data_IF_428427892461
#
_entry.id   IF_428427892461
#
_cell.length_a   1.000
_cell.length_b   1.000
_cell.length_c   1.000
_cell.angle_alpha   90.00
_cell.angle_beta   90.00
_cell.angle_gamma   90.00
#
_symmetry.space_group_name_H-M   'P 1'
#
loop_
_entity.id
_entity.type
_entity.pdbx_description
1 polymer ?
#
# COMPACT_ATOMS: atom_id res chain seq x y z
N UNK A 1 8.49 9.36 11.36
CA UNK A 1 8.94 8.23 12.81
C UNK A 1 8.02 9.04 13.95
N UNK A 2 7.98 8.19 14.73
CA UNK A 2 7.05 8.88 16.45
C UNK A 2 8.04 8.10 17.53
N UNK A 3 8.14 9.31 18.44
CA UNK A 3 8.86 8.64 19.35
C UNK A 3 8.07 7.34 20.82
N UNK A 4 8.10 6.98 21.93
CA UNK A 4 7.24 5.82 22.04
C UNK A 4 6.36 7.05 23.14
N UNK A 5 6.99 8.82 23.17
CA UNK A 5 5.51 9.38 23.71
C UNK A 5 4.22 9.76 22.97
N UNK A 6 4.64 9.20 21.54
CA UNK A 6 3.43 9.93 20.53
C UNK A 6 4.03 10.64 19.62
N UNK A 7 5.27 11.79 20.18
CA UNK A 7 5.47 12.89 19.62
C UNK A 7 6.30 12.34 17.77
N UNK A 8 6.12 13.09 17.09
CA UNK A 8 6.87 13.00 16.07
C UNK A 8 8.79 13.15 16.20
N UNK A 9 9.12 12.53 15.59
CA UNK A 9 10.72 12.95 15.85
C UNK A 9 11.39 13.36 14.95
N UNK A 10 11.96 14.41 14.90
CA UNK A 10 13.08 15.40 13.97
C UNK A 10 13.05 15.18 12.70
N UNK A 11 12.77 15.25 11.68
CA UNK A 11 12.49 14.59 10.12
C UNK A 11 12.31 15.60 9.36
N UNK A 12 12.16 15.87 7.67
CA UNK A 12 12.13 16.59 6.64
C UNK A 12 10.37 15.70 6.30
N UNK A 13 10.94 14.47 6.43
CA UNK A 13 10.05 13.66 5.24
C UNK A 13 9.10 13.57 6.35
N UNK A 14 9.40 13.06 7.48
CA UNK A 14 7.86 12.11 7.98
C UNK A 14 6.64 12.89 8.62
N UNK A 15 7.36 14.25 8.68
CA UNK A 15 5.62 14.79 8.68
C UNK A 15 4.80 15.35 7.69
N UNK A 16 5.48 14.61 6.42
CA UNK A 16 4.67 14.82 5.06
C UNK A 16 4.06 13.57 4.33
N UNK A 17 4.22 12.65 5.16
CA UNK A 17 3.90 11.46 4.40
C UNK A 17 2.60 11.10 5.25
N UNK A 18 1.66 10.81 4.42
CA UNK A 18 0.42 10.97 4.54
C UNK A 18 -0.47 9.52 3.78
N UNK A 19 0.44 8.62 3.46
CA UNK A 19 0.73 7.43 3.01
C UNK A 19 0.06 6.42 4.03
N UNK A 20 0.69 6.36 5.36
CA UNK A 20 0.54 5.92 6.12
C UNK A 20 -0.97 5.95 7.58
N UNK A 21 -1.67 6.99 7.26
CA UNK A 21 -3.19 7.41 7.52
C UNK A 21 -4.21 6.30 7.69
N UNK A 22 -3.90 5.81 6.55
CA UNK A 22 -5.27 4.42 6.36
C UNK A 22 -4.29 3.19 7.30
N UNK A 23 -3.55 3.17 7.67
CA UNK A 23 -2.91 1.85 8.42
C UNK A 23 -3.42 1.46 9.47
N UNK A 24 -4.31 2.84 10.41
CA UNK A 24 -5.00 1.40 11.72
C UNK A 24 -6.32 1.26 10.98
N UNK A 25 -6.74 1.75 9.71
CA UNK A 25 -7.94 1.01 9.14
C UNK A 25 -7.85 -0.47 9.00
N UNK A 26 -6.69 -0.62 8.15
CA UNK A 26 -6.15 -2.00 7.94
C UNK A 26 -5.88 -2.91 8.88
N UNK A 27 -5.40 -2.12 10.34
CA UNK A 27 -5.46 -3.33 11.59
C UNK A 27 -6.67 -3.68 12.40
N UNK A 28 -7.45 -2.45 11.61
CA UNK A 28 -8.69 -2.87 12.82
C UNK A 28 -9.49 -3.44 11.75
N UNK A 29 -9.24 -3.85 10.64
CA UNK A 29 -10.05 -4.63 10.02
C UNK A 29 -9.28 -6.08 10.13
N UNK A 30 -8.06 -6.08 10.16
CA UNK A 30 -7.54 -7.87 10.52
C UNK A 30 -7.67 -8.12 11.84
N UNK A 31 -8.04 -7.36 12.49
CA UNK A 31 -8.39 -7.59 14.36
C UNK A 31 -9.76 -7.88 14.13
N UNK A 32 -10.65 -7.55 13.30
CA UNK A 32 -12.01 -7.48 13.33
C UNK A 32 -12.45 -9.24 12.66
N UNK A 33 -11.00 -9.40 11.56
CA UNK A 33 -11.38 -10.31 10.77
C UNK A 33 -11.19 -11.68 11.59
N UNK A 34 -10.31 -11.37 12.91
CA UNK A 34 -9.93 -12.41 13.90
C UNK A 34 -10.66 -12.40 14.81
N UNK A 35 -11.17 -11.40 15.24
CA UNK A 35 -12.10 -11.26 16.31
C UNK A 35 -13.43 -10.64 15.78
N UNK A 36 -14.75 -11.37 15.43
CA UNK A 36 -15.70 -10.08 14.37
C UNK A 36 -16.91 -9.87 15.51
N UNK A 37 -16.21 -9.65 16.63
CA UNK A 37 -17.43 -9.02 17.88
C UNK A 37 -17.62 -7.47 17.63
N UNK A 38 -18.48 -7.18 18.48
CA UNK A 38 -19.28 -5.67 18.88
C UNK A 38 -18.21 -5.37 19.75
N UNK A 39 -18.10 -6.12 20.67
CA UNK A 39 -16.54 -5.63 21.44
C UNK A 39 -15.54 -4.93 20.69
N UNK A 40 -15.11 -5.92 19.50
CA UNK A 40 -13.42 -5.51 18.79
C UNK A 40 -14.12 -4.05 18.05
N UNK A 41 -15.46 -3.99 17.79
CA UNK A 41 -15.89 -2.66 16.41
C UNK A 41 -15.94 -1.61 17.43
N UNK A 42 -16.21 -1.58 18.90
CA UNK A 42 -16.27 -0.54 19.94
C UNK A 42 -14.66 -0.23 20.33
N UNK A 43 -13.73 -1.18 20.68
CA UNK A 43 -12.51 -1.19 20.70
C UNK A 43 -12.16 0.00 19.48
N UNK A 44 -12.23 -0.21 18.54
CA UNK A 44 -11.49 0.68 17.15
C UNK A 44 -12.54 1.70 16.60
N UNK A 45 -13.76 1.94 17.46
CA UNK A 45 -14.53 2.93 16.85
C UNK A 45 -13.59 4.20 17.32
N UNK A 46 -13.42 5.12 17.97
CA UNK A 46 -12.66 6.62 18.20
C UNK A 46 -11.28 6.52 16.82
N UNK A 47 -10.55 5.64 17.25
CA UNK A 47 -9.52 5.48 15.87
C UNK A 47 -9.66 5.45 14.76
N UNK A 48 -10.86 4.72 14.75
CA UNK A 48 -11.94 4.96 12.58
C UNK A 48 -12.39 6.39 12.40
N UNK A 49 -12.71 6.43 13.77
CA UNK A 49 -13.48 8.12 13.37
C UNK A 49 -12.58 9.23 12.72
N UNK A 50 -11.96 8.97 14.04
CA UNK A 50 -10.37 10.22 14.12
C UNK A 50 -9.41 10.15 12.90
N UNK A 51 -9.23 8.71 12.77
CA UNK A 51 -8.28 8.57 11.18
C UNK A 51 -9.22 9.40 9.95
N UNK A 52 -10.50 9.07 10.20
CA UNK A 52 -11.15 9.01 8.80
C UNK A 52 -12.07 10.45 8.88
N UNK A 53 -12.22 11.45 9.68
CA UNK A 53 -12.68 13.03 9.81
C UNK A 53 -10.88 13.85 9.13
N UNK A 54 -9.64 13.09 9.91
CA UNK A 54 -8.61 13.78 9.64
C UNK A 54 -8.49 13.72 8.04
N UNK A 55 -8.62 12.22 7.29
CA UNK A 55 -8.43 12.04 5.78
C UNK A 55 -9.63 12.51 5.01
N UNK A 56 -10.95 13.16 5.31
CA UNK A 56 -11.93 13.78 4.78
C UNK A 56 -11.83 15.12 4.89
N UNK A 57 -10.74 15.51 5.84
CA UNK A 57 -10.72 17.14 5.83
C UNK A 57 -9.03 17.33 5.21
N UNK A 58 -8.56 16.38 5.27
CA UNK A 58 -7.16 17.08 4.36
C UNK A 58 -7.08 16.83 2.99
N UNK A 59 -8.17 16.24 2.03
CA UNK A 59 -8.61 15.92 1.23
C UNK A 59 -9.48 17.40 0.20
N UNK A 60 -8.75 18.06 -0.54
CA UNK A 60 -9.95 19.23 -0.52
C UNK A 60 -10.67 19.17 -2.06
N UNK A 61 -11.65 19.92 -1.87
CA UNK A 61 -12.36 20.24 -3.65
C UNK A 61 -12.02 21.56 -4.04
N UNK A 62 -12.07 20.72 -5.30
CA UNK A 62 -11.28 21.52 -6.23
C UNK A 62 -11.97 22.42 -7.06
N UNK A 63 -13.10 23.15 -6.86
CA UNK A 63 -13.94 24.03 -7.94
C UNK A 63 -13.33 23.75 -9.67
N UNK A 64 -12.74 24.07 -10.17
CA UNK A 64 -12.23 23.62 -11.25
C UNK A 64 -12.24 22.26 -11.84
N UNK A 65 -11.78 21.40 -11.33
CA UNK A 65 -12.13 19.85 -11.18
C UNK A 65 -13.15 19.43 -10.83
N UNK A 66 -13.97 19.48 -9.98
CA UNK A 66 -14.96 19.51 -9.31
C UNK A 66 -14.86 18.05 -8.62
N UNK A 67 -13.37 17.39 -8.29
CA UNK A 67 -13.19 16.36 -7.64
C UNK A 67 -12.52 17.02 -6.06
N UNK A 68 -12.07 15.91 -5.10
CA UNK A 68 -11.26 16.17 -3.82
C UNK A 68 -9.83 15.89 -4.38
N UNK A 69 -8.84 16.89 -4.21
CA UNK A 69 -7.37 16.30 -4.66
C UNK A 69 -6.79 15.86 -3.01
N UNK A 70 -6.08 14.99 -3.27
CA UNK A 70 -4.68 14.87 -2.15
C UNK A 70 -3.30 15.89 -2.67
N UNK A 71 -2.65 16.95 -1.88
CA UNK A 71 -1.90 17.50 -2.46
C UNK A 71 -1.25 18.47 -1.17
N UNK A 72 -0.04 19.03 -1.85
CA UNK A 72 0.74 19.86 -1.04
C UNK A 72 0.43 20.66 0.32
N UNK A 73 1.35 20.63 1.49
CA UNK A 73 2.18 19.70 1.41
C UNK A 73 2.41 18.42 1.84
N UNK A 74 3.05 17.76 0.57
CA UNK A 74 3.01 16.15 0.82
C UNK A 74 4.37 15.02 0.17
N UNK A 75 4.87 14.41 0.54
CA UNK A 75 5.74 12.78 -0.29
C UNK A 75 4.70 12.31 -0.25
N UNK A 76 5.24 11.41 -1.09
CA UNK A 76 4.65 10.04 -1.67
C UNK A 76 5.12 8.81 -1.20
N UNK A 77 4.51 7.97 -0.89
CA UNK A 77 5.15 6.87 -0.62
C UNK A 77 6.91 6.52 -0.58
N UNK A 78 7.39 6.55 -1.93
CA UNK A 78 8.76 6.63 -2.35
C UNK A 78 9.50 7.53 -1.77
N UNK A 79 9.46 8.51 -1.34
CA UNK A 79 9.80 10.25 -0.39
C UNK A 79 10.87 10.95 -1.53
N UNK A 80 10.68 10.64 -3.25
CA UNK A 80 11.44 11.17 -3.49
C UNK A 80 10.98 12.37 -4.76
N UNK A 81 9.94 12.89 -4.39
CA UNK A 81 9.07 13.86 -4.68
C UNK A 81 9.21 14.74 -3.90
N UNK A 82 8.85 16.05 -4.91
CA UNK A 82 8.92 17.33 -4.16
C UNK A 82 7.78 17.53 -3.48
N UNK A 83 7.33 17.84 -2.16
CA UNK A 83 6.13 18.00 -1.14
C UNK A 83 5.33 19.02 -1.84
N UNK A 84 5.97 20.01 -2.17
CA UNK A 84 5.52 21.24 -2.60
C UNK A 84 4.36 21.67 -3.69
N UNK A 85 4.72 20.18 -4.49
CA UNK A 85 3.77 20.14 -6.01
C UNK A 85 3.57 18.87 -6.28
N UNK A 86 3.56 18.21 -5.00
CA UNK A 86 2.81 16.41 -5.92
C UNK A 86 1.41 16.42 -5.07
N UNK A 87 0.56 16.43 -5.99
CA UNK A 87 -0.56 16.29 -6.53
C UNK A 87 -1.50 14.96 -6.87
N UNK A 88 -2.16 14.20 -6.00
CA UNK A 88 -2.85 13.31 -6.62
C UNK A 88 -2.18 12.25 -6.67
N UNK A 89 -1.04 11.73 -5.98
CA UNK A 89 -0.33 10.57 -6.00
C UNK A 89 -0.93 9.28 -5.96
N UNK A 90 -0.89 8.35 -6.93
CA UNK A 90 -1.48 6.82 -7.34
C UNK A 90 -2.12 6.15 -5.98
N UNK A 91 -0.58 5.54 -5.03
CA UNK A 91 -1.04 4.96 -3.94
C UNK A 91 -2.03 5.06 -2.92
N UNK A 92 -1.72 6.40 -2.50
CA UNK A 92 -2.50 7.36 -1.71
C UNK A 92 -3.58 7.83 -1.94
N UNK A 93 -3.87 7.63 -3.46
CA UNK A 93 -5.43 7.86 -3.50
C UNK A 93 -5.89 6.47 -4.00
N UNK A 94 -5.48 5.34 -4.08
CA UNK A 94 -6.07 4.06 -3.87
C UNK A 94 -5.87 4.08 -2.26
N UNK A 95 -5.27 3.62 -1.43
CA UNK A 95 -5.44 3.90 -0.18
C UNK A 95 -6.31 4.50 0.26
N UNK A 96 -6.61 6.46 0.06
CA UNK A 96 -7.85 6.53 0.83
C UNK A 96 -8.93 5.91 0.53
N UNK A 97 -9.56 5.62 -0.77
CA UNK A 97 -10.69 5.06 -1.19
C UNK A 97 -10.60 3.71 -0.35
N UNK A 98 -9.51 2.83 -0.19
CA UNK A 98 -9.64 1.53 1.19
C UNK A 98 -10.17 2.10 2.28
N UNK A 99 -9.53 3.37 2.42
CA UNK A 99 -9.78 3.35 4.44
C UNK A 99 -10.69 4.43 4.48
N UNK A 100 -11.11 4.72 3.72
CA UNK A 100 -12.81 5.40 3.08
C UNK A 100 -13.67 4.67 3.35
N UNK A 101 -13.67 3.57 2.53
CA UNK A 101 -14.94 2.43 2.53
C UNK A 101 -14.68 1.73 3.19
N UNK A 102 -13.70 0.91 3.79
CA UNK A 102 -13.58 0.26 5.44
C UNK A 102 -14.25 1.57 6.24
N UNK A 103 -13.75 2.56 6.94
CA UNK A 103 -15.01 3.33 7.65
C UNK A 103 -16.10 3.24 7.93
N UNK A 104 -16.83 3.16 6.35
CA UNK A 104 -18.34 2.98 6.22
C UNK A 104 -18.70 1.76 6.66
N UNK A 105 -18.26 0.83 6.11
CA UNK A 105 -18.61 -0.52 6.39
C UNK A 105 -18.25 -0.57 8.20
N UNK A 106 -17.68 -0.24 8.58
CA UNK A 106 -17.22 -0.13 10.70
C UNK A 106 -18.30 0.52 10.79
N UNK A 107 -18.66 1.77 10.78
CA UNK A 107 -20.28 2.43 10.79
C UNK A 107 -21.28 1.82 10.63
N UNK A 108 -21.19 0.94 9.47
CA UNK A 108 -22.62 0.17 9.36
C UNK A 108 -22.82 -1.12 10.39
N UNK A 109 -21.14 -1.47 10.93
CA UNK A 109 -21.31 -2.94 11.50
C UNK A 109 -22.07 -2.38 13.01
N UNK A 110 -21.06 -1.17 13.04
CA UNK A 110 -21.99 -0.75 14.38
C UNK A 110 -23.11 -0.30 14.62
N UNK A 111 -24.16 -0.13 13.25
CA UNK A 111 -25.34 0.39 13.47
C UNK A 111 -25.21 1.90 13.56
N UNK A 112 -23.86 2.60 13.20
CA UNK A 112 -24.05 3.84 13.11
C UNK A 112 -24.04 4.73 12.16
N UNK A 113 -24.55 5.70 12.08
CA UNK A 113 -24.27 6.81 11.05
C UNK A 113 -22.89 7.01 10.34
N UNK A 114 -23.11 6.81 8.63
CA UNK A 114 -22.00 7.14 8.87
C UNK A 114 -22.12 8.76 8.35
N UNK A 115 -20.61 9.15 8.22
CA UNK A 115 -20.97 10.60 8.55
C UNK A 115 -20.78 11.36 6.40
N UNK A 116 -21.69 11.86 6.06
CA UNK A 116 -21.96 12.03 4.72
C UNK A 116 -20.32 12.53 4.22
N UNK A 117 -20.06 13.74 5.07
CA UNK A 117 -18.35 13.52 3.81
C UNK A 117 -17.29 12.94 4.27
N UNK A 118 -17.42 11.24 4.64
CA UNK A 118 -17.05 10.60 4.09
C UNK A 118 -17.01 10.11 2.64
N UNK A 119 -18.15 9.77 3.15
CA UNK A 119 -18.89 8.86 1.42
C UNK A 119 -18.82 10.07 0.51
N UNK A 120 -18.93 11.12 0.52
CA UNK A 120 -18.90 12.37 -0.62
C UNK A 120 -17.01 12.66 -0.89
N UNK A 121 -16.23 12.57 -0.01
CA UNK A 121 -15.14 12.62 0.13
C UNK A 121 -14.74 11.32 -1.26
N UNK A 122 -15.04 10.35 -0.76
CA UNK A 122 -14.52 8.48 -0.99
C UNK A 122 -15.16 8.35 -2.38
N UNK A 123 -16.62 8.93 -3.04
CA UNK A 123 -17.02 9.06 -4.32
C UNK A 123 -16.55 9.96 -5.36
N UNK A 124 -15.74 10.85 -4.94
CA UNK A 124 -15.60 12.24 -5.80
C UNK A 124 -13.79 12.52 -5.45
N UNK A 125 -13.05 11.20 -5.02
CA UNK A 125 -11.59 11.68 -4.93
C UNK A 125 -11.52 11.77 -6.67
N UNK A 126 -10.09 12.24 -6.97
CA UNK A 126 -9.02 12.34 -8.10
C UNK A 126 -9.25 11.17 -8.86
N UNK A 127 -9.16 10.95 -9.93
CA UNK A 127 -8.68 9.74 -10.76
C UNK A 127 -7.81 9.51 -10.51
N UNK A 128 -7.35 8.27 -10.51
CA UNK A 128 -5.77 7.81 -10.57
C UNK A 128 -5.22 8.18 -11.93
N UNK A 129 -3.58 8.79 -11.52
CA UNK A 129 -3.27 9.44 -12.64
C UNK A 129 -2.74 7.92 -13.84
N UNK A 130 -2.90 8.62 -15.03
CA UNK A 130 -2.11 6.79 -15.95
C UNK A 130 -1.72 7.76 -17.18
N UNK A 131 -0.97 7.34 -17.55
CA UNK A 131 -0.11 7.84 -18.85
C UNK A 131 0.50 6.14 -19.76
N UNK A 132 -0.20 6.75 -20.80
CA UNK A 132 0.27 5.46 -22.16
C UNK A 132 -0.24 4.20 -21.03
N UNK A 133 -1.14 4.13 -20.58
CA UNK A 133 -1.28 2.14 -20.41
C UNK A 133 -0.71 1.63 -19.24
N UNK A 134 -0.57 2.60 -18.03
CA UNK A 134 0.57 2.48 -16.71
C UNK A 134 0.00 3.97 -16.11
N UNK A 135 0.05 3.60 -14.67
CA UNK A 135 -0.09 4.71 -13.27
C UNK A 135 1.12 5.25 -13.41
N UNK A 136 0.87 6.79 -12.99
CA UNK A 136 1.92 8.02 -13.15
C UNK A 136 2.35 7.51 -11.76
N UNK A 137 3.51 8.31 -10.88
CA UNK A 137 3.55 8.71 -9.33
C UNK A 137 2.56 9.20 -8.82
N UNK A 138 2.13 10.26 -9.46
CA UNK A 138 1.65 11.41 -9.31
C UNK A 138 0.82 11.77 -10.66
N UNK A 139 0.23 13.11 -10.02
CA UNK A 139 -0.97 13.18 -11.26
C UNK A 139 0.08 14.44 -12.86
N UNK A 140 0.67 15.50 -11.56
CA UNK A 140 1.27 16.59 -12.95
C UNK A 140 2.60 15.90 -13.49
N UNK A 141 3.50 14.96 -12.81
CA UNK A 141 4.32 14.66 -13.11
C UNK A 141 4.79 14.29 -14.67
N UNK A 142 5.76 14.88 -15.41
CA UNK A 142 5.90 14.69 -17.01
C UNK A 142 5.79 12.78 -17.06
N UNK A 143 5.37 13.33 -18.44
CA UNK A 143 4.97 11.61 -19.12
C UNK A 143 5.97 10.69 -19.41
N UNK A 144 7.56 11.49 -19.22
CA UNK A 144 8.43 10.78 -19.72
C UNK A 144 9.37 10.01 -18.11
N UNK A 145 8.41 10.49 -17.35
CA UNK A 145 8.78 9.99 -15.71
C UNK A 145 9.96 8.35 -15.59
N UNK A 146 9.33 7.71 -16.44
CA UNK A 146 9.97 6.31 -16.42
C UNK A 146 11.15 6.02 -17.04
N UNK A 147 12.15 7.03 -17.59
CA UNK A 147 13.23 7.40 -17.68
C UNK A 147 13.94 8.25 -16.94
N UNK A 148 13.61 8.70 -16.19
CA UNK A 148 14.33 9.91 -15.12
C UNK A 148 14.72 8.81 -13.98
N UNK A 149 15.80 8.76 -13.56
CA UNK A 149 16.19 7.76 -11.95
C UNK A 149 15.51 9.18 -10.97
N UNK A 150 15.05 10.26 -11.02
CA UNK A 150 14.47 11.13 -9.89
C UNK A 150 13.67 10.26 -9.80
N UNK A 151 12.85 9.33 -10.19
CA UNK A 151 11.08 9.10 -10.16
C UNK A 151 11.28 7.57 -10.04
N UNK A 152 11.89 7.14 -9.97
CA UNK A 152 12.52 5.12 -10.51
C UNK A 152 13.39 4.57 -10.06
N UNK A 153 13.88 4.97 -8.58
CA UNK A 153 14.83 5.04 -7.94
C UNK A 153 14.89 4.85 -6.50
N UNK A 154 13.72 4.68 -5.84
CA UNK A 154 13.24 4.80 -4.46
C UNK A 154 11.87 3.71 -4.58
N UNK A 155 11.24 3.41 -3.20
CA UNK A 155 10.25 2.29 -3.26
C UNK A 155 9.31 2.04 -4.18
N UNK A 156 9.29 0.75 -5.09
CA UNK A 156 8.41 1.03 -5.99
C UNK A 156 6.73 0.84 -6.00
N UNK A 157 6.26 1.78 -5.38
CA UNK A 157 4.79 2.07 -4.54
C UNK A 157 4.08 1.64 -5.61
N UNK A 158 4.45 2.53 -7.12
CA UNK A 158 3.13 1.58 -8.04
C UNK A 158 2.73 0.07 -7.66
N UNK A 159 2.98 -0.95 -7.57
CA UNK A 159 3.05 -2.07 -7.99
C UNK A 159 2.52 -2.15 -6.16
N UNK A 160 2.31 -1.52 -5.00
CA UNK A 160 1.53 -1.74 -4.32
C UNK A 160 -0.04 -1.18 -4.38
N UNK A 161 -0.41 -0.88 -5.39
CA UNK A 161 -1.49 -0.42 -6.08
C UNK A 161 -2.66 -1.65 -6.37
N UNK A 162 -1.98 -2.68 -6.64
CA UNK A 162 -2.47 -4.18 -6.41
C UNK A 162 -1.54 -5.37 -6.38
N UNK A 163 -1.21 -5.16 -5.16
CA UNK A 163 -0.04 -6.07 -4.30
C UNK A 163 -0.60 -6.41 -3.28
N UNK A 164 0.42 -4.83 -2.49
CA UNK A 164 -0.22 -4.68 -1.27
C UNK A 164 -1.69 -4.54 -0.63
N UNK A 165 -2.14 -3.15 -1.41
CA UNK A 165 -3.32 -3.36 -1.16
C UNK A 165 -4.34 -3.89 -2.27
N UNK A 166 -5.64 -4.46 -1.60
CA UNK A 166 -5.79 -5.33 -2.99
C UNK A 166 -7.03 -4.58 -3.88
N UNK A 167 -7.82 -4.82 -4.60
CA UNK A 167 -8.44 -4.56 -6.12
C UNK A 167 -9.31 -3.17 -4.87
N UNK A 168 -9.35 -1.82 -5.77
CA UNK A 168 -10.04 -0.69 -5.24
C UNK A 168 -10.88 -0.34 -6.39
N UNK A 169 -12.21 0.68 -5.49
CA UNK A 169 -12.65 1.74 -6.92
C UNK A 169 -12.47 2.71 -7.63
N UNK A 170 -12.15 2.28 -9.28
CA UNK A 170 -11.16 3.28 -9.60
C UNK A 170 -10.21 2.54 -10.59
N UNK A 171 -9.41 1.69 -10.06
CA UNK A 171 -8.38 0.85 -10.26
C UNK A 171 -8.82 -0.01 -11.14
N UNK A 172 -7.60 -0.08 -12.44
CA UNK A 172 -7.69 -1.14 -13.62
C UNK A 172 -6.82 -2.16 -13.09
N UNK A 173 -7.22 -3.46 -13.23
CA UNK A 173 -6.55 -4.40 -13.54
C UNK A 173 -5.52 -5.01 -14.57
N UNK A 174 -6.06 -4.16 -15.70
CA UNK A 174 -5.23 -4.55 -16.78
C UNK A 174 -3.85 -3.59 -16.85
N UNK A 175 -4.40 -2.01 -16.38
CA UNK A 175 -3.01 -1.02 -16.11
C UNK A 175 -2.42 -1.50 -14.91
N UNK A 176 -2.75 -2.35 -14.26
CA UNK A 176 -2.04 -2.22 -12.61
C UNK A 176 -1.08 -3.42 -13.26
N UNK A 177 -1.50 -4.18 -14.14
CA UNK A 177 -0.47 -5.43 -14.48
C UNK A 177 0.66 -5.00 -15.19
N UNK A 178 -0.03 -3.70 -16.18
CA UNK A 178 1.21 -3.27 -17.26
C UNK A 178 1.97 -2.59 -16.48
N UNK A 179 1.54 -1.83 -15.17
CA UNK A 179 2.37 -0.90 -14.51
C UNK A 179 3.22 -1.89 -13.38
N UNK A 180 3.23 -2.76 -13.46
CA UNK A 180 3.99 -4.05 -12.10
C UNK A 180 5.02 -4.35 -13.54
N UNK A 181 4.80 -4.92 -14.64
CA UNK A 181 5.64 -5.30 -15.28
C UNK A 181 6.56 -4.46 -15.71
N UNK A 182 6.60 -3.09 -15.66
CA UNK A 182 7.10 -1.90 -16.45
C UNK A 182 7.98 -1.59 -14.96
N UNK A 183 7.00 -1.44 -13.95
CA UNK A 183 8.44 -1.28 -13.01
C UNK A 183 9.32 -2.53 -12.79
N UNK A 184 8.68 -3.73 -13.20
CA UNK A 184 10.18 -4.95 -13.07
C UNK A 184 11.23 -5.00 -14.15
N UNK A 185 10.63 -3.99 -15.42
CA UNK A 185 11.96 -3.84 -16.21
C UNK A 185 12.43 -2.51 -16.28
N UNK A 186 11.78 -1.46 -16.34
CA UNK A 186 12.52 0.13 -15.80
C UNK A 186 12.99 0.37 -14.29
N UNK A 187 12.47 -0.22 -13.51
CA UNK A 187 13.00 0.57 -12.21
C UNK A 187 14.12 0.00 -11.65
N UNK A 188 14.87 0.60 -10.76
CA UNK A 188 16.48 0.73 -10.00
C UNK A 188 16.31 -0.31 -9.09
N UNK A 189 15.82 -1.65 -9.28
CA UNK A 189 15.97 -2.67 -8.26
C UNK A 189 17.19 -2.57 -7.08
N UNK A 190 18.43 -1.89 -7.44
CA UNK A 190 19.35 -1.20 -7.10
C UNK A 190 19.43 -0.91 -5.70
N UNK A 191 18.31 0.23 -6.15
CA UNK A 191 18.19 1.06 -5.29
C UNK A 191 16.61 0.65 -4.28
N UNK A 192 16.20 -0.91 -4.24
CA UNK A 192 15.24 -1.23 -3.55
C UNK A 192 16.21 -1.35 -2.39
N UNK A 193 15.20 -1.73 -1.01
CA UNK A 193 15.73 -2.19 0.23
C UNK A 193 14.54 -2.66 1.28
N UNK A 194 14.69 -3.48 2.22
CA UNK A 194 13.77 -4.27 2.70
C UNK A 194 12.44 -4.31 2.69
N UNK A 195 11.19 -4.02 2.62
CA UNK A 195 9.79 -4.26 2.41
C UNK A 195 9.19 -4.10 1.28
N UNK A 196 10.34 -3.35 0.29
CA UNK A 196 9.77 -3.65 -1.04
C UNK A 196 10.14 -4.60 -1.81
N UNK A 197 10.96 -5.59 -1.68
CA UNK A 197 10.84 -6.91 -2.35
C UNK A 197 9.53 -8.18 -1.94
N UNK A 198 9.21 -7.80 -0.72
CA UNK A 198 8.01 -8.39 -0.18
C UNK A 198 6.54 -7.86 -0.79
N UNK A 199 6.78 -6.57 -1.32
CA UNK A 199 5.82 -5.76 -1.95
C UNK A 199 5.53 -6.29 -3.35
N UNK A 200 6.63 -6.05 -4.05
CA UNK A 200 6.94 -6.68 -5.58
C UNK A 200 7.00 -7.90 -5.41
N UNK A 201 6.73 -8.67 -4.65
CA UNK A 201 6.48 -10.29 -4.30
C UNK A 201 4.79 -10.45 -4.42
N UNK A 202 4.21 -9.79 -3.76
CA UNK A 202 2.57 -9.97 -3.45
C UNK A 202 1.80 -9.70 -4.66
N UNK A 203 2.53 -8.39 -5.78
CA UNK A 203 2.08 -7.91 -6.64
C UNK A 203 2.37 -8.93 -8.00
N UNK A 204 3.60 -9.60 -7.64
CA UNK A 204 3.57 -10.49 -8.85
C UNK A 204 2.55 -11.52 -8.75
N UNK A 205 2.39 -11.81 -7.21
CA UNK A 205 1.58 -13.26 -6.83
C UNK A 205 -0.01 -12.86 -7.30
N UNK A 206 -0.94 -11.63 -7.04
CA UNK A 206 -1.93 -10.90 -7.75
C UNK A 206 -1.99 -10.99 -9.07
N UNK A 207 -1.00 -10.68 -9.74
CA UNK A 207 -0.87 -10.32 -10.92
C UNK A 207 -1.21 -11.88 -12.22
N UNK A 208 -0.88 -12.95 -11.48
CA UNK A 208 -0.99 -14.52 -11.80
C UNK A 208 0.60 -14.77 -12.00
N UNK A 209 1.88 -14.29 -11.78
CA UNK A 209 3.30 -14.73 -11.83
C UNK A 209 4.25 -15.10 -10.41
N UNK A 210 3.18 -16.44 -10.12
CA UNK A 210 3.80 -17.03 -9.05
C UNK A 210 5.55 -17.23 -8.86
N UNK A 211 6.04 -17.21 -9.91
CA UNK A 211 7.25 -17.92 -10.24
C UNK A 211 8.44 -16.08 -9.94
N UNK A 212 7.80 -15.08 -10.22
CA UNK A 212 8.23 -13.86 -10.12
C UNK A 212 8.39 -13.72 -8.87
N UNK A 213 7.11 -13.85 -8.03
CA UNK A 213 6.98 -13.85 -6.98
C UNK A 213 7.88 -14.35 -6.05
N UNK A 214 8.34 -15.34 -5.95
CA UNK A 214 9.60 -15.99 -5.54
C UNK A 214 10.54 -15.85 -5.65
N UNK A 215 10.50 -15.41 -7.16
CA UNK A 215 12.55 -14.49 -7.06
C UNK A 215 12.03 -13.60 -6.23
N UNK A 216 11.51 -12.44 -6.37
CA UNK A 216 11.68 -11.37 -5.85
C UNK A 216 11.68 -11.76 -4.16
N UNK A 217 11.32 -12.40 -3.65
CA UNK A 217 11.91 -12.84 -2.23
C UNK A 217 12.87 -13.79 -1.49
N UNK A 218 13.21 -14.23 -2.92
CA UNK A 218 14.76 -14.84 -3.03
C UNK A 218 16.17 -13.90 -3.47
N UNK A 219 15.60 -12.89 -4.13
CA UNK A 219 16.36 -11.93 -4.62
C UNK A 219 17.50 -11.42 -3.49
N UNK A 220 19.18 -11.47 -4.40
CA UNK A 220 19.78 -11.62 -4.03
C UNK A 220 20.58 -10.06 -2.85
N UNK A 221 19.97 -8.94 -3.51
CA UNK A 221 19.33 -7.89 -2.22
C UNK A 221 18.36 -7.76 -1.05
N UNK A 222 17.93 -8.54 -1.40
CA UNK A 222 16.79 -8.79 -0.17
C UNK A 222 17.49 -9.80 0.90
N UNK A 223 18.30 -9.21 1.46
CA UNK A 223 19.16 -9.61 2.30
C UNK A 223 18.88 -9.50 4.09
N UNK A 224 19.11 -10.74 4.59
CA UNK A 224 19.27 -11.21 6.18
C UNK A 224 20.53 -11.75 6.45
N UNK A 225 21.23 -11.33 7.63
CA UNK A 225 22.49 -11.71 8.46
C UNK A 225 22.50 -12.77 8.53
N UNK A 226 23.59 -13.69 9.72
CA UNK A 226 23.77 -14.95 10.03
C UNK A 226 22.83 -15.56 10.72
N UNK A 227 22.21 -14.81 11.37
CA UNK A 227 21.05 -15.09 12.38
C UNK A 227 19.69 -14.24 12.28
N UNK A 228 19.92 -14.18 11.10
CA UNK A 228 18.42 -14.23 10.06
C UNK A 228 17.29 -12.70 10.94
N UNK A 229 18.29 -11.61 11.05
CA UNK A 229 17.93 -9.92 11.14
C UNK A 229 18.21 -9.38 9.70
N UNK A 230 16.95 -8.46 9.24
CA UNK A 230 16.88 -8.07 7.88
C UNK A 230 18.06 -7.09 7.63
N UNK A 231 18.72 -6.92 7.00
CA UNK A 231 19.66 -5.84 6.56
C UNK A 231 19.01 -4.66 6.17
N UNK A 232 19.26 -3.53 6.14
CA UNK A 232 18.66 -2.59 5.92
C UNK A 232 19.44 -1.91 4.34
N UNK A 233 19.92 -2.87 3.86
CA UNK A 233 20.59 -2.27 2.15
C UNK A 233 21.54 -1.39 2.46
N UNK A 234 20.91 -0.55 1.26
CA UNK A 234 21.84 0.54 0.62
C UNK A 234 21.03 1.83 1.17
N UNK A 235 20.06 1.66 2.41
CA UNK A 235 19.82 3.19 2.78
C UNK A 235 19.28 3.25 4.12
N UNK A 236 18.89 2.21 4.74
CA UNK A 236 18.55 2.46 6.60
C UNK A 236 19.39 1.74 7.28
N UNK A 237 19.32 1.79 8.51
CA UNK A 237 20.52 1.42 9.26
C UNK A 237 19.98 -0.86 9.88
N UNK A 238 20.39 -1.60 9.91
CA UNK A 238 20.11 -2.97 10.51
C UNK A 238 19.97 -2.94 11.65
N UNK A 239 19.86 -3.79 12.53
CA UNK A 239 18.19 -4.39 11.34
C UNK A 239 16.74 -3.16 11.52
N UNK A 240 16.47 -3.81 10.22
CA UNK A 240 15.56 -3.32 9.18
C UNK A 240 14.08 -4.05 9.41
N UNK A 241 13.65 -4.18 10.09
CA UNK A 241 12.84 -4.82 10.87
C UNK A 241 11.03 -4.29 9.42
N UNK A 242 10.96 -3.96 8.89
CA UNK A 242 9.93 -3.58 8.11
C UNK A 242 10.36 -4.69 6.57
N UNK A 243 11.55 -5.21 6.81
CA UNK A 243 11.89 -6.71 6.01
C UNK A 243 11.40 -7.81 6.11
N UNK A 244 11.72 -8.00 7.73
CA UNK A 244 10.98 -9.32 8.19
C UNK A 244 9.59 -9.09 8.21
N UNK A 245 9.05 -8.16 8.49
CA UNK A 245 7.64 -8.20 9.04
C UNK A 245 6.74 -8.23 7.47
N UNK A 246 7.24 -7.49 6.14
CA UNK A 246 6.56 -7.73 5.31
C UNK A 246 7.08 -9.15 4.41
N UNK A 247 8.10 -9.96 4.88
CA UNK A 247 8.12 -11.06 4.10
C UNK A 247 6.91 -12.24 5.08
N UNK A 248 7.03 -12.00 6.01
CA UNK A 248 5.97 -12.74 6.82
C UNK A 248 4.83 -12.67 6.52
N UNK A 249 4.02 -11.41 5.81
CA UNK A 249 2.94 -11.07 5.46
C UNK A 249 2.72 -11.52 3.85
N UNK A 250 4.18 -11.30 3.15
CA UNK A 250 3.67 -11.89 1.80
C UNK A 250 3.74 -13.16 1.29
N UNK A 251 4.54 -14.08 2.73
CA UNK A 251 4.02 -15.77 2.30
C UNK A 251 3.28 -16.25 3.03
N UNK A 252 2.68 -15.51 3.92
CA UNK A 252 0.96 -15.56 4.74
C UNK A 252 0.17 -15.42 2.91
N UNK A 253 0.00 -14.33 2.84
CA UNK A 253 -0.52 -14.01 1.54
C UNK A 253 -0.69 -14.71 0.31
N UNK A 254 0.63 -15.28 0.01
CA UNK A 254 1.03 -16.38 -1.36
C UNK A 254 0.32 -17.75 -1.03
N UNK A 255 0.84 -18.28 0.59
CA UNK A 255 0.06 -19.21 0.87
C UNK A 255 -1.78 -19.50 1.13
N UNK A 256 -2.13 -18.55 1.78
CA UNK A 256 -3.62 -18.54 2.47
C UNK A 256 -4.49 -17.97 1.24
N UNK A 257 -3.55 -17.11 0.38
CA UNK A 257 -4.41 -15.85 -0.23
C UNK A 257 -5.03 -14.86 0.01
N UNK A 258 -5.63 -13.87 -0.90
CA UNK A 258 -6.09 -12.69 -0.60
C UNK A 258 -7.99 -13.33 -1.09
N UNK A 259 -8.98 -12.43 -0.09
CA UNK A 259 -10.14 -12.42 -0.20
C UNK A 259 -11.35 -12.91 -1.59
N UNK A 260 -10.59 -12.52 -3.30
CA UNK A 260 -10.98 -13.05 -4.57
C UNK A 260 -9.92 -14.34 -4.63
N UNK A 261 -9.14 -15.01 -3.75
CA UNK A 261 -8.16 -15.88 -4.38
C UNK A 261 -8.72 -17.26 -4.51
N UNK A 262 -8.35 -17.88 -5.45
CA UNK A 262 -9.25 -19.50 -5.35
C UNK A 262 -7.71 -20.02 -5.30
N UNK A 263 -8.27 -21.66 -4.64
CA UNK A 263 -7.41 -22.59 -5.09
C UNK A 263 -6.17 -22.63 -3.77
N UNK A 264 -5.51 -24.16 -3.78
CA UNK A 264 -4.60 -24.15 -2.42
C UNK A 264 -2.82 -23.37 -3.03
N UNK A 265 -2.66 -22.40 -1.69
CA UNK A 265 -1.03 -21.83 -1.75
C UNK A 265 -1.36 -21.02 -3.49
N UNK A 266 -2.74 -19.73 -3.72
CA UNK A 266 -2.86 -19.25 -5.19
C UNK A 266 -1.40 -18.45 -5.13
N UNK A 267 -0.62 -17.82 -4.61
CA UNK A 267 0.65 -16.85 -5.00
C UNK A 267 1.94 -17.76 -4.97
N UNK A 268 1.91 -19.42 -4.92
CA UNK A 268 3.44 -19.86 -5.20
C UNK A 268 2.81 -20.72 -6.80
N UNK A 269 4.00 -21.37 -7.15
CA UNK A 269 4.18 -22.10 -8.44
C UNK A 269 3.72 -23.13 -8.40
N UNK A 270 2.97 -23.48 -9.48
CA UNK A 270 2.09 -25.03 -8.87
C UNK A 270 2.81 -26.16 -9.72
N UNK A 271 4.09 -26.00 -10.36
CA UNK A 271 5.14 -26.56 -10.68
C UNK A 271 6.14 -26.95 -9.74
N UNK A 272 6.37 -28.29 -9.51
CA UNK A 272 7.71 -28.39 -8.75
C UNK A 272 7.72 -27.92 -6.78
N UNK A 273 6.36 -27.21 -6.51
CA UNK A 273 6.01 -26.86 -5.10
C UNK A 273 4.76 -27.57 -4.57
N UNK A 274 4.93 -28.21 -3.45
CA UNK A 274 4.03 -28.40 -2.85
C UNK A 274 4.06 -28.12 -1.72
N UNK A 275 2.54 -26.92 -1.56
CA UNK A 275 2.64 -26.07 -0.16
C UNK A 275 1.84 -26.50 0.85
N UNK A 276 1.91 -26.67 2.05
CA UNK A 276 1.19 -26.99 3.16
C UNK A 276 1.36 -25.82 4.39
N UNK A 277 0.17 -25.34 4.58
CA UNK A 277 0.18 -24.50 5.74
C UNK A 277 -0.75 -24.51 6.63
N UNK A 278 -1.22 -23.99 8.03
CA UNK A 278 -2.03 -24.12 8.61
C UNK A 278 -2.09 -23.00 9.55
N UNK A 279 -3.45 -22.61 10.16
CA UNK A 279 -3.36 -21.00 11.16
C UNK A 279 -3.28 -19.92 10.29
N UNK A 280 -3.39 -20.01 9.27
CA UNK A 280 -3.40 -18.28 8.30
C UNK A 280 -4.21 -17.97 8.18
N UNK A 281 -4.68 -16.74 8.08
CA UNK A 281 -5.72 -15.65 7.45
C UNK A 281 -5.44 -15.44 6.08
N UNK A 282 -6.39 -15.42 5.30
CA UNK A 282 -6.49 -14.28 4.30
C UNK A 282 -6.39 -13.08 4.38
N UNK A 283 -5.47 -12.82 3.44
CA UNK A 283 -4.99 -10.86 3.13
C UNK A 283 -5.98 -10.38 2.59
N UNK A 284 -6.33 -9.33 3.20
CA UNK A 284 -7.20 -8.02 2.60
C UNK A 284 -7.13 -8.30 0.82
#
# INVERSE_FOLDING_TARGET
MTDPSGRSSPGEINNLLIWQQPHPLVFAQYEYRASPTTETLRKWEDVVRETVNWMAAFAWYNDSTRVYDLGPPMFVVSEDTSPNVTVNPAFELTYWRLGLGYAEEWMEKLGAEVPTNWTVVKDNLAALPVNNGTYKVYETLEDNFWTDPAYTNDHPALVGLYGWLPETEGLNLAIAKATADKVREDWNVTNCWGWDFPMLAMSSARNGDAEQAIEWLLDPLFNFDDVGMPVGGVRVPTPYFPGSGALLYAVAMMAEGWDDSEGNAPGFPKDGWVVRYEDLSRAL
#
